data_IF_819977077636
#
_entry.id   IF_819977077636
#
_cell.length_a   1.000
_cell.length_b   1.000
_cell.length_c   1.000
_cell.angle_alpha   90.00
_cell.angle_beta   90.00
_cell.angle_gamma   90.00
#
_symmetry.space_group_name_H-M   'P 1'
#
loop_
_entity.id
_entity.type
_entity.pdbx_description
1 polymer ?
#
# COMPACT_ATOMS: atom_id res chain seq x y z
N UNK A 1 -3.42 9.94 -16.97
CA UNK A 1 -3.78 9.45 -15.73
C UNK A 1 -2.77 8.60 -14.78
N UNK A 2 -3.49 7.12 -15.10
CA UNK A 2 -2.66 6.21 -15.04
C UNK A 2 -1.02 6.37 -15.34
N UNK A 3 -0.45 6.72 -16.21
CA UNK A 3 1.26 6.72 -16.35
C UNK A 3 1.81 7.55 -15.31
N UNK A 4 1.21 9.33 -15.06
CA UNK A 4 1.46 9.94 -13.90
C UNK A 4 1.39 9.48 -12.80
N UNK A 5 0.61 8.34 -11.92
CA UNK A 5 0.80 7.93 -10.78
C UNK A 5 1.76 6.68 -10.59
N UNK A 6 2.41 6.30 -11.66
CA UNK A 6 3.45 5.20 -11.91
C UNK A 6 4.64 6.10 -12.04
N UNK A 7 4.86 6.96 -12.27
CA UNK A 7 5.95 8.08 -12.59
C UNK A 7 6.17 8.53 -11.43
N UNK A 8 5.06 8.65 -10.52
CA UNK A 8 5.11 9.34 -9.01
C UNK A 8 5.79 8.06 -7.76
N UNK A 9 4.84 6.96 -8.12
CA UNK A 9 5.45 5.70 -7.12
C UNK A 9 6.72 5.56 -7.27
N UNK A 10 7.45 5.59 -8.62
CA UNK A 10 8.48 4.99 -9.06
C UNK A 10 10.09 5.86 -8.56
N UNK A 11 9.80 7.09 -8.68
CA UNK A 11 10.26 8.12 -8.12
C UNK A 11 10.77 8.64 -6.58
N UNK A 12 9.03 7.59 -6.08
CA UNK A 12 9.06 8.02 -4.37
C UNK A 12 9.83 6.76 -3.71
N UNK A 13 9.74 5.15 -4.82
CA UNK A 13 10.56 4.24 -4.46
C UNK A 13 11.98 4.40 -4.44
N UNK A 14 12.15 5.19 -5.51
CA UNK A 14 13.71 5.39 -6.02
C UNK A 14 13.79 6.47 -6.34
N UNK A 15 14.22 7.83 -5.06
CA UNK A 15 14.71 8.89 -5.19
C UNK A 15 16.26 9.55 -5.91
N UNK A 16 16.78 8.15 -5.75
CA UNK A 16 18.35 8.23 -6.46
C UNK A 16 18.32 7.39 -7.38
N UNK A 17 18.58 7.14 -8.45
CA UNK A 17 18.25 6.01 -9.44
C UNK A 17 19.95 5.41 -9.27
N UNK A 18 21.25 6.59 -9.05
CA UNK A 18 22.65 5.73 -9.00
C UNK A 18 22.69 4.61 -7.69
N UNK A 19 21.79 4.99 -6.78
CA UNK A 19 21.69 3.74 -5.52
C UNK A 19 20.03 3.50 -4.98
N UNK A 20 19.70 2.57 -6.34
CA UNK A 20 18.48 2.22 -5.98
C UNK A 20 17.84 2.05 -4.34
N UNK A 21 19.31 1.29 -3.71
CA UNK A 21 19.04 0.36 -2.85
C UNK A 21 18.96 1.19 -1.35
N UNK A 22 19.12 2.68 -1.35
CA UNK A 22 19.66 3.31 -0.22
C UNK A 22 18.20 3.38 0.78
N UNK A 23 18.47 2.92 1.45
CA UNK A 23 17.34 3.22 2.88
C UNK A 23 16.31 4.98 2.81
N UNK A 24 15.41 5.05 2.41
CA UNK A 24 14.91 6.29 2.11
C UNK A 24 14.17 6.68 3.57
N UNK A 25 14.33 7.30 4.77
CA UNK A 25 13.60 7.45 5.98
C UNK A 25 12.11 7.72 5.95
N UNK A 26 11.67 8.49 4.19
CA UNK A 26 10.10 8.76 3.82
C UNK A 26 9.63 7.26 3.21
N UNK A 27 10.65 6.33 3.44
CA UNK A 27 10.02 5.02 3.14
C UNK A 27 9.40 4.42 4.05
N UNK A 28 10.00 4.78 5.59
CA UNK A 28 9.26 4.21 6.32
C UNK A 28 7.97 4.90 6.51
N UNK A 29 6.74 4.07 5.84
CA UNK A 29 5.20 4.71 5.44
C UNK A 29 4.79 4.86 7.62
N UNK A 30 4.93 3.49 8.03
CA UNK A 30 3.97 4.08 9.51
C UNK A 30 4.85 3.62 10.65
N UNK A 31 5.58 3.69 12.06
CA UNK A 31 5.42 2.95 12.75
C UNK A 31 4.75 2.19 13.59
N UNK A 32 4.20 1.25 12.93
CA UNK A 32 2.99 0.54 13.57
C UNK A 32 3.39 -0.63 14.84
N UNK A 33 2.01 -0.94 15.73
CA UNK A 33 2.34 -2.15 16.95
C UNK A 33 2.42 -3.33 16.00
N UNK A 34 3.29 -4.56 16.21
CA UNK A 34 3.48 -5.48 15.74
C UNK A 34 1.97 -6.77 15.34
N UNK A 35 1.38 -6.17 15.91
CA UNK A 35 -0.29 -6.69 15.80
C UNK A 35 -0.95 -6.23 14.53
N UNK A 36 -0.90 -4.78 14.56
CA UNK A 36 -1.31 -3.90 13.59
C UNK A 36 -0.69 -3.81 11.79
N UNK A 37 0.57 -4.30 12.22
CA UNK A 37 1.77 -4.55 11.24
C UNK A 37 1.03 -5.66 10.71
N UNK A 38 1.20 -6.96 11.18
CA UNK A 38 0.44 -8.25 10.78
C UNK A 38 -1.07 -8.12 10.03
N UNK A 39 -1.47 -7.19 10.56
CA UNK A 39 -2.99 -6.94 9.70
C UNK A 39 -2.90 -5.84 8.64
N UNK A 40 -2.29 -5.29 8.73
CA UNK A 40 -1.72 -4.66 7.46
C UNK A 40 -1.35 -5.15 6.25
N UNK A 41 -0.40 -6.42 6.39
CA UNK A 41 0.37 -7.48 5.40
C UNK A 41 -0.23 -8.11 4.93
N UNK A 42 -1.42 -8.67 5.74
CA UNK A 42 -2.24 -9.63 5.25
C UNK A 42 -3.49 -8.82 4.40
N UNK A 43 -3.39 -8.03 4.27
CA UNK A 43 -4.97 -7.16 4.07
C UNK A 43 -5.98 -7.05 4.76
N UNK A 44 -6.09 -6.84 5.97
CA UNK A 44 -6.98 -7.00 7.10
C UNK A 44 -7.68 -5.39 7.43
N UNK A 45 -6.32 -4.82 6.91
CA UNK A 45 -6.60 -2.82 7.24
C UNK A 45 -5.78 -2.54 6.19
N UNK A 46 -6.18 -1.36 6.15
CA UNK A 46 -5.34 -0.57 5.05
C UNK A 46 -5.63 0.82 5.80
N UNK A 47 -4.41 1.93 5.18
CA UNK A 47 -4.30 3.30 5.49
C UNK A 47 -4.52 3.88 4.16
N UNK A 48 -5.29 4.95 4.10
CA UNK A 48 -5.96 5.91 2.70
C UNK A 48 -5.04 7.00 3.35
N UNK A 49 -4.67 8.05 2.54
CA UNK A 49 -3.52 9.01 2.67
C UNK A 49 -5.06 10.16 2.65
N UNK A 50 -5.43 10.91 2.98
CA UNK A 50 -6.38 12.22 2.82
C UNK A 50 -5.74 13.21 2.17
N UNK A 51 -4.88 13.77 2.88
CA UNK A 51 -4.57 15.03 3.05
C UNK A 51 -3.18 15.22 3.66
N UNK A 52 -1.97 16.56 2.98
CA UNK A 52 -1.18 16.81 3.65
C UNK A 52 -0.86 18.26 3.89
N UNK A 53 -0.72 18.65 5.18
CA UNK A 53 -0.65 20.25 5.10
C UNK A 53 -0.05 20.86 4.47
N UNK A 54 -0.28 22.41 4.66
CA UNK A 54 0.58 23.31 3.30
C UNK A 54 2.10 23.55 3.88
N UNK A 55 2.36 23.19 5.08
CA UNK A 55 3.43 23.34 5.98
C UNK A 55 4.37 22.08 5.86
N UNK A 56 3.92 21.32 5.34
CA UNK A 56 4.58 19.71 5.29
C UNK A 56 4.42 18.80 6.61
N UNK A 57 3.72 19.37 7.35
CA UNK A 57 4.22 18.64 8.98
C UNK A 57 3.20 17.67 9.48
N UNK A 58 2.18 17.74 8.66
CA UNK A 58 0.64 17.18 8.86
C UNK A 58 0.24 16.01 8.02
N UNK A 59 -0.08 15.25 8.25
CA UNK A 59 -0.56 13.73 7.39
C UNK A 59 -2.10 13.49 7.68
N UNK A 60 -2.80 13.44 7.14
CA UNK A 60 -4.39 13.14 7.69
C UNK A 60 -4.44 11.82 6.56
N UNK A 61 -4.81 10.72 7.45
CA UNK A 61 -5.30 9.28 7.07
C UNK A 61 -6.18 9.06 7.71
N UNK A 62 -6.99 8.20 6.93
CA UNK A 62 -8.31 7.54 7.21
C UNK A 62 -7.85 5.91 7.37
N UNK A 63 -8.15 5.47 8.32
CA UNK A 63 -8.16 3.68 8.33
C UNK A 63 -9.06 3.05 8.08
N UNK A 64 -9.10 1.97 6.99
CA UNK A 64 -10.34 1.64 6.54
C UNK A 64 -9.81 -0.10 7.35
N UNK A 65 -10.50 -1.16 7.63
CA UNK A 65 -10.92 -2.57 6.91
C UNK A 65 -11.61 -3.45 6.05
N UNK A 66 -10.73 -3.73 5.50
CA UNK A 66 -11.08 -4.73 4.27
C UNK A 66 -11.81 -5.90 4.54
N UNK A 67 -13.12 -6.30 4.51
CA UNK A 67 -13.99 -7.35 4.05
C UNK A 67 -13.15 -8.38 3.53
N UNK A 68 -13.27 -9.58 4.44
CA UNK A 68 -12.93 -11.10 3.87
C UNK A 68 -13.84 -11.17 3.47
N UNK A 69 -14.32 -11.69 2.18
CA UNK A 69 -14.87 -12.28 1.57
C UNK A 69 -15.22 -13.79 2.63
N UNK A 70 -16.43 -14.60 2.74
CA UNK A 70 -15.88 -15.81 3.69
C UNK A 70 -16.26 -17.01 2.62
N UNK A 71 -15.71 -16.50 1.05
CA UNK A 71 -15.74 -18.11 0.20
C UNK A 71 -14.66 -18.33 -0.03
N UNK A 72 -13.85 -19.71 -0.39
CA UNK A 72 -13.03 -20.02 -0.79
C UNK A 72 -12.79 -20.42 -2.10
N UNK A 73 -11.03 -20.77 -1.80
CA UNK A 73 -10.45 -20.39 -3.64
C UNK A 73 -11.56 -21.53 -4.72
N UNK A 74 -12.55 -22.44 -4.04
CA UNK A 74 -13.26 -23.54 -4.86
C UNK A 74 -14.76 -22.94 -5.03
N UNK A 75 -15.20 -21.68 -4.26
CA UNK A 75 -16.12 -21.95 -3.96
C UNK A 75 -16.91 -20.71 -5.30
N UNK A 76 -17.96 -21.44 -5.78
CA UNK A 76 -19.09 -20.72 -7.10
C UNK A 76 -19.31 -19.14 -6.34
N UNK A 77 -18.79 -17.90 -6.72
CA UNK A 77 -19.10 -16.98 -6.48
C UNK A 77 -19.94 -16.01 -8.08
N UNK A 78 -20.74 -15.38 -7.12
CA UNK A 78 -21.81 -14.46 -8.32
C UNK A 78 -20.80 -13.61 -8.54
N UNK A 79 -20.95 -13.77 -9.77
CA UNK A 79 -20.47 -12.11 -11.01
C UNK A 79 -20.97 -11.13 -10.44
N UNK A 80 -22.57 -11.23 -10.09
CA UNK A 80 -23.55 -9.99 -10.11
C UNK A 80 -23.13 -9.63 -8.26
N UNK A 81 -23.31 -10.41 -7.60
CA UNK A 81 -22.69 -10.23 -6.16
C UNK A 81 -21.90 -8.88 -5.66
N UNK A 82 -22.54 -7.54 -5.31
CA UNK A 82 -21.54 -6.69 -4.86
C UNK A 82 -20.98 -6.85 -4.11
N UNK A 83 -19.87 -6.35 -4.44
CA UNK A 83 -18.72 -6.71 -2.79
C UNK A 83 -19.03 -6.00 -1.93
N UNK A 84 -18.69 -6.76 -0.54
CA UNK A 84 -19.24 -6.23 0.57
C UNK A 84 -18.17 -4.61 0.66
N UNK A 85 -18.90 -2.97 1.60
CA UNK A 85 -18.56 -2.27 1.53
C UNK A 85 -17.88 -2.20 2.82
N UNK A 86 -16.73 -1.76 2.58
CA UNK A 86 -15.88 -1.38 3.31
C UNK A 86 -16.27 -0.22 4.86
N UNK A 87 -17.18 0.43 4.04
CA UNK A 87 -17.79 1.92 5.44
C UNK A 87 -18.56 1.43 6.49
N UNK A 88 -18.25 1.69 7.62
CA UNK A 88 -18.84 1.39 8.77
C UNK A 88 -18.26 -0.40 9.41
N UNK A 89 -17.57 -0.77 8.87
CA UNK A 89 -17.06 -1.85 9.70
C UNK A 89 -16.29 -1.55 10.58
N UNK A 90 -16.51 -2.59 11.81
CA UNK A 90 -15.83 -2.44 12.96
C UNK A 90 -14.89 -3.40 13.41
N UNK A 91 -14.71 -4.20 12.22
CA UNK A 91 -13.44 -5.52 12.49
C UNK A 91 -13.13 -6.15 11.29
N UNK A 92 -12.36 -7.01 10.66
CA UNK A 92 -12.70 -7.83 9.59
C UNK A 92 -12.08 -9.08 9.85
N UNK A 93 -12.92 -10.23 9.09
CA UNK A 93 -12.09 -11.43 9.49
C UNK A 93 -11.75 -12.27 11.28
N UNK A 94 -12.79 -11.63 12.13
CA UNK A 94 -12.81 -11.98 13.37
C UNK A 94 -11.46 -10.60 14.20
N UNK A 95 -10.76 -9.70 13.36
CA UNK A 95 -10.05 -8.96 14.07
C UNK A 95 -10.84 -7.41 14.19
N UNK A 96 -10.35 -7.15 14.97
CA UNK A 96 -10.54 -5.65 15.74
C UNK A 96 -9.91 -4.82 16.56
N UNK A 97 -9.66 -3.67 16.14
CA UNK A 97 -8.76 -2.49 17.22
C UNK A 97 -9.80 -1.66 17.90
N UNK A 98 -9.39 -1.55 19.43
CA UNK A 98 -9.64 -0.27 19.95
C UNK A 98 -8.56 1.19 20.57
N UNK A 99 -9.30 2.00 20.16
CA UNK A 99 -9.20 3.23 20.38
C UNK A 99 -9.36 3.39 21.80
N UNK A 100 -8.47 3.15 22.83
CA UNK A 100 -9.34 3.34 24.67
C UNK A 100 -10.49 2.66 24.18
N UNK A 101 -11.60 3.51 25.02
CA UNK A 101 -12.39 2.28 24.70
C UNK A 101 -13.63 2.14 23.64
N UNK A 102 -13.05 2.89 22.41
CA UNK A 102 -13.73 2.40 21.14
C UNK A 102 -13.71 1.50 20.31
N UNK A 103 -14.39 1.09 20.03
CA UNK A 103 -13.44 -0.06 18.44
C UNK A 103 -13.00 1.12 17.28
N UNK A 104 -12.19 0.88 16.39
CA UNK A 104 -11.91 1.83 15.49
C UNK A 104 -12.71 1.50 14.06
N UNK A 105 -13.47 1.68 14.23
CA UNK A 105 -13.99 1.65 12.87
C UNK A 105 -13.35 2.30 11.20
N UNK A 106 -14.25 1.60 10.26
CA UNK A 106 -13.84 2.01 8.92
C UNK A 106 -13.57 3.53 8.72
N UNK A 107 -13.14 4.38 8.27
CA UNK A 107 -13.36 6.15 8.28
C UNK A 107 -12.79 6.53 9.21
N UNK A 108 -12.46 6.07 10.60
CA UNK A 108 -11.69 6.18 11.35
C UNK A 108 -10.44 7.58 11.09
N UNK A 109 -10.50 8.64 10.90
CA UNK A 109 -9.61 9.54 10.90
C UNK A 109 -8.70 9.92 11.95
N UNK A 110 -7.01 9.91 11.23
CA UNK A 110 -5.98 10.43 12.57
C UNK A 110 -4.91 11.32 11.73
N UNK A 111 -4.23 12.17 12.57
CA UNK A 111 -3.21 12.59 11.60
C UNK A 111 -1.65 12.31 12.49
N UNK A 112 -1.32 12.31 11.65
CA UNK A 112 0.03 11.68 11.80
C UNK A 112 0.65 13.05 11.52
N UNK A 113 1.52 13.75 13.05
CA UNK A 113 1.97 14.74 12.86
C UNK A 113 3.75 14.60 13.25
N UNK A 114 4.10 15.73 12.64
CA UNK A 114 5.79 15.68 12.34
C UNK A 114 6.46 16.76 13.30
N UNK A 115 7.25 16.60 14.38
CA UNK A 115 7.97 17.41 15.40
C UNK A 115 9.19 18.10 14.36
N UNK A 116 10.31 16.60 13.57
CA UNK A 116 11.15 17.88 12.99
C UNK A 116 11.39 17.42 11.53
N UNK A 117 10.96 17.87 10.66
CA UNK A 117 11.35 17.27 9.30
C UNK A 117 12.91 16.90 8.73
N UNK A 118 13.45 17.36 9.47
CA UNK A 118 15.11 16.54 9.02
C UNK A 118 15.19 15.31 9.88
N UNK A 119 15.16 14.86 10.67
CA UNK A 119 15.42 13.43 11.44
C UNK A 119 14.40 12.63 11.15
N UNK A 120 12.89 13.03 10.74
CA UNK A 120 12.21 12.07 10.70
C UNK A 120 11.14 12.48 9.90
N UNK A 121 11.58 12.62 8.74
CA UNK A 121 10.49 13.42 7.37
C UNK A 121 9.15 12.05 7.38
N UNK A 122 7.97 12.90 6.73
CA UNK A 122 6.65 12.70 7.00
C UNK A 122 6.75 11.60 5.61
N UNK A 123 6.15 10.21 6.10
CA UNK A 123 5.77 9.12 5.14
C UNK A 123 5.22 9.71 3.97
N UNK A 124 5.85 9.27 2.66
CA UNK A 124 5.36 9.96 1.22
C UNK A 124 4.21 9.57 1.12
N UNK A 125 3.15 10.28 0.86
CA UNK A 125 2.00 10.73 0.48
C UNK A 125 2.09 9.19 -0.93
N UNK A 126 2.83 9.41 -1.70
CA UNK A 126 2.65 8.63 -2.89
C UNK A 126 2.68 7.21 -2.22
N UNK A 127 3.58 7.02 -1.78
CA UNK A 127 3.67 5.50 -1.13
C UNK A 127 2.92 4.78 -0.48
N UNK A 128 1.98 5.66 0.31
CA UNK A 128 0.96 5.45 1.40
C UNK A 128 -0.61 5.29 0.38
N UNK A 129 -0.09 6.21 -0.62
CA UNK A 129 -1.68 5.86 -1.45
C UNK A 129 -1.49 4.69 -2.25
N UNK A 130 0.13 4.05 -3.12
CA UNK A 130 0.18 2.80 -3.35
C UNK A 130 -0.15 2.21 -2.27
N UNK A 131 0.32 1.60 -1.49
CA UNK A 131 0.33 0.96 -0.14
C UNK A 131 -1.60 0.42 -0.09
N UNK A 132 -2.01 1.61 0.27
CA UNK A 132 -3.62 1.87 0.32
C UNK A 132 -4.59 0.52 -1.06
N UNK A 133 -3.91 0.87 -2.08
CA UNK A 133 -4.69 0.50 -3.56
C UNK A 133 -3.24 -1.18 -3.29
N UNK A 134 -2.91 -1.53 -3.30
CA UNK A 134 -1.92 -2.71 -3.02
C UNK A 134 -2.71 -3.60 -2.26
N UNK A 135 -3.07 -2.70 -0.63
CA UNK A 135 -3.50 -3.92 0.30
C UNK A 135 -4.99 -4.24 0.18
N UNK A 136 -5.92 -3.19 -0.63
CA UNK A 136 -7.10 -3.62 -1.23
C UNK A 136 -7.01 -4.72 -2.65
N UNK A 137 -5.87 -4.87 -2.79
CA UNK A 137 -5.95 -6.08 -4.29
C UNK A 137 -5.74 -7.17 -3.39
N UNK A 138 -4.36 -6.95 -2.50
CA UNK A 138 -4.39 -8.21 -1.14
C UNK A 138 -5.82 -8.96 -0.45
N UNK A 139 -6.38 -8.18 -0.18
CA UNK A 139 -7.62 -8.35 0.63
C UNK A 139 -9.02 -9.03 -0.27
N UNK A 140 -8.49 -8.79 -1.70
CA UNK A 140 -9.32 -10.11 -3.08
C UNK A 140 -9.43 -11.31 -2.08
N UNK A 141 -10.06 -12.20 -2.08
CA UNK A 141 -9.63 -13.62 -2.44
C UNK A 141 -9.10 -13.81 -3.33
N UNK A 142 -8.09 -14.06 -3.73
CA UNK A 142 -6.97 -14.38 -4.59
C UNK A 142 -6.35 -15.77 -4.30
N UNK A 143 -7.02 -16.63 -3.78
CA UNK A 143 -6.53 -18.11 -3.62
C UNK A 143 -5.23 -18.07 -2.90
N UNK A 144 -5.19 -17.57 -2.07
CA UNK A 144 -3.73 -17.59 -1.31
C UNK A 144 -3.43 -18.69 0.30
N UNK A 145 -4.84 -19.31 0.31
CA UNK A 145 -4.94 -20.30 1.23
C UNK A 145 -5.40 -21.23 0.76
N UNK A 146 -4.18 -21.71 -0.14
CA UNK A 146 -4.34 -23.09 -0.83
C UNK A 146 -3.48 -23.94 0.29
N UNK A 147 -3.48 -24.69 1.22
CA UNK A 147 -2.86 -25.81 2.50
C UNK A 147 -2.00 -26.80 1.53
N UNK A 148 -1.88 -26.63 0.62
CA UNK A 148 -0.67 -27.35 -0.50
C UNK A 148 0.27 -26.91 -1.42
N UNK A 149 0.40 -25.23 -0.90
CA UNK A 149 1.49 -24.24 -1.26
C UNK A 149 2.46 -24.87 -0.09
N UNK A 150 3.41 -25.19 -0.31
CA UNK A 150 4.38 -25.23 0.77
C UNK A 150 4.55 -23.90 0.78
N UNK A 151 5.23 -23.24 2.15
CA UNK A 151 5.72 -22.08 2.59
C UNK A 151 7.31 -22.22 1.97
N UNK A 152 6.89 -21.50 0.51
CA UNK A 152 8.37 -21.09 0.43
C UNK A 152 8.75 -20.22 1.27
N UNK A 153 10.09 -20.20 1.89
CA UNK A 153 10.86 -19.73 2.55
C UNK A 153 11.89 -19.15 2.04
N UNK A 154 11.04 -18.25 1.27
CA UNK A 154 12.44 -17.37 -0.04
C UNK A 154 13.09 -16.32 0.64
N UNK A 155 13.88 -16.96 1.98
CA UNK A 155 14.85 -16.32 2.28
C UNK A 155 16.03 -15.67 2.03
N UNK A 156 15.71 -15.68 0.57
CA UNK A 156 16.84 -15.10 -0.24
C UNK A 156 16.22 -13.48 -0.61
N UNK A 157 17.15 -13.14 0.74
CA UNK A 157 17.36 -11.56 0.59
C UNK A 157 18.25 -11.35 -0.83
N UNK A 158 18.52 -11.98 -1.64
CA UNK A 158 19.47 -11.38 -2.89
C UNK A 158 17.70 -10.54 -3.72
N UNK A 159 17.77 -9.33 -3.26
CA UNK A 159 17.58 -7.97 -3.66
C UNK A 159 17.89 -8.50 -5.77
N UNK A 160 16.92 -8.60 -6.16
CA UNK A 160 16.70 -9.52 -8.07
C UNK A 160 17.63 -8.31 -9.03
N UNK A 161 18.86 -7.46 -8.73
CA UNK A 161 19.66 -6.10 -9.05
C UNK A 161 19.50 -6.22 -10.59
N UNK A 162 19.35 -6.85 -11.41
CA UNK A 162 18.81 -7.48 -12.59
C UNK A 162 17.38 -6.84 -12.99
N UNK A 163 16.75 -7.22 -12.11
CA UNK A 163 15.00 -6.36 -12.37
C UNK A 163 14.78 -5.39 -12.11
N UNK A 164 15.81 -5.06 -11.12
CA UNK A 164 15.53 -3.28 -10.64
C UNK A 164 16.57 -2.47 -11.72
N UNK A 165 17.80 -3.02 -12.38
CA UNK A 165 17.86 -2.16 -13.40
C UNK A 165 17.34 -2.30 -14.79
N UNK A 166 16.65 -3.36 -15.01
CA UNK A 166 15.81 -3.61 -16.08
C UNK A 166 14.53 -2.26 -15.85
N UNK A 167 14.12 -2.00 -14.94
CA UNK A 167 12.97 -1.12 -14.36
C UNK A 167 13.11 0.27 -14.69
N UNK A 168 14.32 0.65 -14.13
CA UNK A 168 15.29 1.76 -14.20
C UNK A 168 15.41 1.85 -15.67
N UNK A 169 15.92 1.01 -16.20
CA UNK A 169 15.82 0.92 -17.78
C UNK A 169 14.88 1.40 -19.45
N UNK A 170 13.85 0.77 -18.48
CA UNK A 170 12.55 0.70 -19.23
C UNK A 170 12.01 2.46 -19.36
N UNK A 171 12.54 3.41 -18.83
CA UNK A 171 11.94 4.79 -19.14
C UNK A 171 12.87 5.69 -20.41
N UNK A 172 13.98 4.81 -21.38
CA UNK A 172 14.47 5.89 -22.62
C UNK A 172 13.69 5.62 -23.60
N UNK A 173 12.13 5.11 -23.91
CA UNK A 173 11.71 4.45 -25.14
C UNK A 173 10.03 5.70 -25.46
N UNK A 174 9.86 6.83 -24.27
CA UNK A 174 8.37 6.79 -25.05
C UNK A 174 8.78 8.74 -25.40
N UNK A 175 9.81 9.04 -25.72
CA UNK A 175 9.84 10.31 -26.35
C UNK A 175 10.36 11.02 -27.83
N UNK A 176 10.26 10.02 -28.49
CA UNK A 176 10.31 10.39 -29.97
C UNK A 176 9.67 9.68 -31.11
N UNK A 177 8.18 9.87 -30.89
CA UNK A 177 7.76 10.05 -32.47
C UNK A 177 6.59 11.20 -32.72
N UNK A 178 7.52 12.37 -32.49
CA UNK A 178 7.05 13.59 -33.98
C UNK A 178 6.16 13.01 -34.60
N UNK A 179 5.21 13.11 -34.87
CA UNK A 179 4.13 12.19 -35.82
C UNK A 179 3.96 13.83 -37.26
N UNK A 180 5.16 13.94 -37.59
CA UNK A 180 4.88 14.77 -38.92
C UNK A 180 4.04 14.42 -39.91
N UNK A 181 2.79 14.63 -39.60
CA UNK A 181 1.57 14.63 -40.79
C UNK A 181 2.27 15.84 -41.93
N UNK A 182 2.67 15.21 -43.02
CA UNK A 182 2.36 15.64 -44.76
C UNK A 182 0.89 15.50 -44.94
#
# INVERSE_FOLDING_TARGET
MVPELKIKWKNAIFPNPDKPTDSIPENLIICLTSSIHKDWEQGYCAFKPLHVSSDGLELECEFHWLPREGHGPTDNVDLSRRPTPTAGLSGSGGRFFHNFDKRIESGYRFVVKMTNPATHPLPSFPLLQMSWKLTQIVALPAAAEDPELEDYDDESETYNKELIDKWMAEESDDDDNEVSFA
#
